data_IF_357598001182
#
_entry.id   IF_357598001182
#
_cell.length_a   1.000
_cell.length_b   1.000
_cell.length_c   1.000
_cell.angle_alpha   90.00
_cell.angle_beta   90.00
_cell.angle_gamma   90.00
#
_symmetry.space_group_name_H-M   'P 1'
#
loop_
_entity.id
_entity.type
_entity.pdbx_description
1 polymer ?
#
# COMPACT_ATOMS: atom_id res chain seq x y z
N UNK A 1 -17.18 -17.94 -10.21
CA UNK A 1 -16.33 -17.30 -9.40
C UNK A 1 -16.16 -15.77 -9.09
N UNK A 2 -16.15 -15.26 -8.14
CA UNK A 2 -16.15 -13.79 -8.13
C UNK A 2 -15.11 -13.15 -8.03
N UNK A 3 -15.00 -12.13 -9.04
CA UNK A 3 -13.53 -11.43 -9.14
C UNK A 3 -13.66 -9.89 -8.37
N UNK A 4 -14.79 -10.22 -7.92
CA UNK A 4 -14.23 -8.58 -6.51
C UNK A 4 -13.45 -8.87 -5.80
N UNK A 5 -12.66 -9.99 -5.91
CA UNK A 5 -11.40 -10.42 -4.86
C UNK A 5 -10.09 -10.35 -5.57
N UNK A 6 -10.33 -10.12 -6.87
CA UNK A 6 -9.07 -10.24 -7.48
C UNK A 6 -8.63 -8.76 -7.88
N UNK A 7 -7.78 -8.87 -7.46
CA UNK A 7 -6.43 -7.61 -7.85
C UNK A 7 -6.04 -7.65 -9.05
N UNK A 8 -6.33 -7.19 -10.29
CA UNK A 8 -5.62 -7.60 -11.38
C UNK A 8 -4.60 -7.18 -11.49
N UNK A 9 -3.14 -7.79 -11.76
CA UNK A 9 -1.88 -7.17 -11.63
C UNK A 9 -1.92 -6.54 -12.56
N UNK A 10 -2.12 -6.87 -14.02
CA UNK A 10 -2.13 -6.12 -15.28
C UNK A 10 -2.82 -4.68 -14.73
N UNK A 11 -3.65 -4.39 -13.91
CA UNK A 11 -4.45 -3.02 -13.80
C UNK A 11 -3.28 -2.05 -12.55
N UNK A 12 -2.80 -3.04 -12.39
CA UNK A 12 -1.88 -2.40 -10.93
C UNK A 12 -0.74 -2.05 -12.07
N UNK A 13 0.21 -3.02 -12.89
CA UNK A 13 1.25 -2.33 -13.85
C UNK A 13 0.84 -1.11 -14.36
N UNK A 14 -0.75 -1.23 -15.35
CA UNK A 14 -1.26 -0.59 -15.84
C UNK A 14 -1.06 1.29 -14.82
N UNK A 15 -1.71 1.22 -13.71
CA UNK A 15 -1.71 2.09 -12.68
C UNK A 15 0.01 2.52 -12.58
N UNK A 16 1.16 1.84 -12.59
CA UNK A 16 2.07 1.91 -12.18
C UNK A 16 3.17 2.70 -12.99
N UNK A 17 2.36 2.18 -14.26
CA UNK A 17 3.01 2.94 -15.67
C UNK A 17 2.38 4.28 -16.15
N UNK A 18 1.09 3.97 -15.71
CA UNK A 18 0.57 5.66 -15.68
C UNK A 18 1.34 6.39 -14.90
N UNK A 19 1.60 6.34 -13.85
CA UNK A 19 2.24 7.50 -12.91
C UNK A 19 3.78 7.85 -13.26
N UNK A 20 4.53 6.62 -13.68
CA UNK A 20 5.74 7.30 -14.56
C UNK A 20 5.44 7.63 -15.99
N UNK A 21 4.45 7.56 -16.39
CA UNK A 21 4.22 8.64 -17.43
C UNK A 21 4.57 9.27 -17.15
N UNK A 22 3.11 9.93 -16.13
CA UNK A 22 2.52 11.25 -15.82
C UNK A 22 3.91 12.64 -15.68
N UNK A 23 4.84 11.66 -14.88
CA UNK A 23 6.09 12.31 -13.98
C UNK A 23 6.58 12.72 -15.17
N UNK A 24 6.87 12.50 -16.80
CA UNK A 24 7.45 12.73 -17.67
C UNK A 24 9.16 12.19 -17.94
N UNK A 25 8.98 11.14 -17.20
CA UNK A 25 10.23 10.62 -16.72
C UNK A 25 10.70 10.17 -18.20
N UNK A 26 12.00 10.25 -19.22
CA UNK A 26 12.10 9.69 -20.25
C UNK A 26 13.14 7.96 -19.03
N UNK A 27 12.64 6.85 -19.89
CA UNK A 27 13.11 6.30 -18.65
C UNK A 27 14.18 5.52 -19.09
N UNK A 28 15.22 5.96 -18.21
CA UNK A 28 16.69 5.39 -18.32
C UNK A 28 17.09 4.24 -17.81
N UNK A 29 18.16 2.79 -18.31
CA UNK A 29 18.10 1.92 -18.32
C UNK A 29 18.42 1.36 -16.98
N UNK A 30 18.18 2.35 -15.98
CA UNK A 30 18.15 2.71 -14.56
C UNK A 30 17.26 2.26 -14.14
N UNK A 31 16.05 3.27 -14.49
CA UNK A 31 14.80 3.02 -14.23
C UNK A 31 14.12 2.09 -15.12
N UNK A 32 14.66 1.71 -16.19
CA UNK A 32 13.92 0.07 -16.54
C UNK A 32 14.60 -0.82 -15.65
N UNK A 33 15.11 -0.83 -15.09
CA UNK A 33 15.82 -2.08 -14.00
C UNK A 33 15.23 -1.76 -13.13
N UNK A 34 14.61 -0.76 -12.22
CA UNK A 34 13.47 -0.85 -11.26
C UNK A 34 12.47 -0.96 -11.70
N UNK A 35 12.00 -0.78 -12.42
CA UNK A 35 10.55 -1.00 -12.86
C UNK A 35 10.55 -2.63 -13.09
N UNK A 36 11.35 -3.58 -13.97
CA UNK A 36 11.86 -4.95 -13.47
C UNK A 36 11.54 -5.40 -12.17
N UNK A 37 12.54 -4.83 -11.27
CA UNK A 37 11.98 -4.91 -10.00
C UNK A 37 11.09 -5.35 -9.31
N UNK A 38 10.57 -3.91 -9.69
CA UNK A 38 8.98 -3.83 -9.38
C UNK A 38 7.84 -4.97 -9.52
N UNK A 39 8.30 -4.97 -11.17
CA UNK A 39 7.29 -6.43 -11.40
C UNK A 39 7.79 -7.82 -10.94
N UNK A 40 8.49 -8.27 -10.60
CA UNK A 40 9.12 -8.95 -10.01
C UNK A 40 8.97 -9.74 -8.46
N UNK A 41 9.30 -8.28 -7.32
CA UNK A 41 8.77 -8.02 -6.17
C UNK A 41 6.95 -8.23 -6.23
N UNK A 42 6.26 -7.42 -6.85
CA UNK A 42 4.76 -7.91 -6.90
C UNK A 42 4.47 -9.03 -7.41
N UNK A 43 4.58 -9.90 -8.32
CA UNK A 43 4.49 -10.97 -8.54
C UNK A 43 5.08 -11.90 -7.68
N UNK A 44 5.79 -11.69 -6.51
CA UNK A 44 6.59 -12.87 -5.81
C UNK A 44 5.47 -12.32 -4.22
N UNK A 45 5.29 -11.56 -4.23
CA UNK A 45 4.44 -10.72 -3.39
C UNK A 45 3.05 -11.27 -3.52
N UNK A 46 2.40 -11.00 -4.82
CA UNK A 46 0.97 -11.82 -4.94
C UNK A 46 0.93 -13.21 -4.90
N UNK A 47 2.24 -14.13 -5.11
CA UNK A 47 2.27 -15.23 -4.71
C UNK A 47 2.72 -15.92 -3.74
N UNK A 48 2.46 -15.28 -2.74
CA UNK A 48 2.77 -15.29 -1.31
C UNK A 48 3.98 -15.82 -0.22
N UNK A 49 5.32 -15.14 -0.91
CA UNK A 49 6.57 -15.42 -1.45
C UNK A 49 7.64 -13.98 -0.55
N UNK A 50 6.71 -13.28 -0.78
CA UNK A 50 7.81 -12.03 -0.63
C UNK A 50 6.71 -11.14 0.68
N UNK A 51 7.44 -10.78 1.40
CA UNK A 51 7.12 -9.93 2.54
C UNK A 51 7.55 -8.79 2.49
N UNK A 52 8.49 -8.44 1.98
CA UNK A 52 9.11 -7.06 1.87
C UNK A 52 9.67 -6.62 0.78
N UNK A 53 9.20 -5.17 0.44
CA UNK A 53 9.85 -4.68 -1.20
C UNK A 53 11.30 -4.56 -0.91
N UNK A 54 12.16 -4.29 -1.81
CA UNK A 54 13.42 -3.61 -2.03
C UNK A 54 13.84 -2.56 -3.04
N UNK A 55 12.51 -2.40 -3.61
CA UNK A 55 12.49 -1.18 -4.38
C UNK A 55 12.47 0.05 -3.68
N UNK A 56 13.47 0.83 -4.49
CA UNK A 56 13.59 2.40 -4.18
C UNK A 56 12.85 3.07 -4.15
N UNK A 57 12.08 3.87 -3.50
CA UNK A 57 10.74 4.61 -3.59
C UNK A 57 11.12 6.09 -3.35
N UNK A 58 10.56 6.91 -4.68
CA UNK A 58 10.26 8.47 -4.39
C UNK A 58 9.04 9.04 -4.07
N UNK A 59 9.26 9.10 -3.25
CA UNK A 59 7.63 9.78 -2.65
C UNK A 59 7.34 11.13 -3.31
N UNK A 60 6.49 11.40 -3.90
CA UNK A 60 5.76 12.55 -3.96
C UNK A 60 4.66 13.23 -3.40
N UNK A 61 4.70 14.49 -2.85
CA UNK A 61 4.32 14.82 -2.23
C UNK A 61 4.36 15.75 -0.85
N UNK A 62 3.23 16.34 -0.03
CA UNK A 62 3.30 17.38 0.86
C UNK A 62 4.75 16.86 1.94
N UNK A 63 5.35 17.11 3.06
CA UNK A 63 6.11 17.05 3.74
C UNK A 63 5.48 16.04 5.52
N UNK A 64 3.85 16.43 5.14
CA UNK A 64 3.56 15.93 6.04
C UNK A 64 2.97 13.93 5.24
N UNK A 65 2.41 14.37 4.13
CA UNK A 65 1.79 13.28 3.55
C UNK A 65 3.59 11.97 3.39
N UNK A 66 4.39 12.91 3.02
CA UNK A 66 5.78 11.63 3.40
C UNK A 66 6.21 11.36 4.50
N UNK A 67 5.90 12.01 5.93
CA UNK A 67 5.99 11.67 6.72
C UNK A 67 4.57 9.92 7.54
N UNK A 68 3.54 10.63 7.10
CA UNK A 68 2.91 9.12 7.29
C UNK A 68 3.04 8.44 6.27
N UNK A 69 3.38 8.61 5.09
CA UNK A 69 4.06 7.09 4.64
C UNK A 69 5.05 6.52 4.81
N UNK A 70 6.04 7.47 5.74
CA UNK A 70 7.21 6.75 6.16
C UNK A 70 6.69 5.79 7.25
N UNK A 71 6.04 6.12 8.48
CA UNK A 71 5.13 5.99 9.10
C UNK A 71 4.63 4.31 8.97
N UNK A 72 3.69 4.36 7.66
CA UNK A 72 2.79 3.33 6.60
C UNK A 72 3.95 1.82 6.69
N UNK A 73 5.01 1.71 6.40
CA UNK A 73 6.55 1.19 5.84
C UNK A 73 7.26 0.72 6.97
N UNK A 74 6.59 1.42 8.31
CA UNK A 74 7.25 0.24 9.77
C UNK A 74 6.31 -0.29 9.79
N UNK A 75 5.38 -0.73 9.55
CA UNK A 75 3.87 -1.64 9.92
C UNK A 75 4.14 -2.63 9.04
N UNK A 76 4.59 -3.84 9.74
CA UNK A 76 5.29 -5.25 9.32
C UNK A 76 4.21 -5.90 8.45
N UNK A 77 4.78 -7.08 7.62
CA UNK A 77 3.72 -8.03 6.73
C UNK A 77 2.94 -8.81 7.97
N UNK A 78 1.90 -8.93 7.39
CA UNK A 78 0.87 -9.32 8.32
C UNK A 78 0.08 -8.96 9.88
N UNK A 79 0.90 -7.60 9.60
CA UNK A 79 0.05 -6.84 11.08
C UNK A 79 -0.67 -5.53 10.53
N UNK A 80 -1.67 -5.27 11.63
CA UNK A 80 -2.92 -4.12 11.21
C UNK A 80 -2.09 -3.18 12.43
N UNK A 81 -2.58 -1.78 12.36
CA UNK A 81 -2.82 -1.09 13.29
C UNK A 81 -4.10 -0.17 13.27
N UNK A 82 -5.01 0.48 14.20
CA UNK A 82 -5.77 1.62 13.70
C UNK A 82 -5.24 2.90 13.57
N UNK A 83 -6.27 3.79 12.79
CA UNK A 83 -5.74 5.39 12.66
C UNK A 83 -5.33 6.22 13.95
N UNK A 84 -5.96 5.44 14.76
CA UNK A 84 -5.61 5.83 15.78
C UNK A 84 -4.19 5.89 16.63
N UNK A 85 -4.05 4.44 16.12
CA UNK A 85 -2.84 3.97 16.78
C UNK A 85 -1.46 4.72 15.67
N UNK A 86 -2.04 5.09 14.31
CA UNK A 86 -0.85 5.45 13.45
C UNK A 86 -0.41 6.81 13.94
N UNK A 87 -1.79 7.79 14.52
CA UNK A 87 -1.56 9.13 14.59
C UNK A 87 -0.70 9.28 16.07
N UNK A 88 -0.91 8.20 16.97
CA UNK A 88 0.01 8.41 18.26
C UNK A 88 1.15 7.52 18.17
N UNK A 89 1.67 6.82 17.09
CA UNK A 89 2.72 6.62 16.48
C UNK A 89 3.49 7.96 16.03
N UNK A 90 2.59 9.00 15.19
CA UNK A 90 3.50 9.98 14.71
C UNK A 90 3.04 10.99 16.33
N UNK A 91 3.28 10.83 16.95
CA UNK A 91 2.78 12.17 18.04
C UNK A 91 1.61 13.21 17.77
N UNK A 92 0.77 12.55 16.88
CA UNK A 92 -0.75 13.59 16.91
C UNK A 92 -1.98 13.14 16.49
N UNK A 93 -1.73 12.69 17.71
CA UNK A 93 -3.19 11.68 18.04
C UNK A 93 -4.53 12.37 17.42
N UNK A 94 -4.33 14.02 17.83
CA UNK A 94 -5.55 15.06 17.61
C UNK A 94 -6.22 14.97 16.41
N UNK A 95 -5.10 14.15 15.39
CA UNK A 95 -4.89 14.54 13.87
C UNK A 95 -4.93 13.07 13.47
N UNK A 96 -5.97 12.78 13.79
CA UNK A 96 -6.27 11.36 13.47
C UNK A 96 -7.14 11.60 11.27
N UNK A 97 -7.97 12.70 11.34
CA UNK A 97 -8.58 12.94 10.24
C UNK A 97 -7.62 13.10 9.15
N UNK A 98 -6.68 14.00 9.34
CA UNK A 98 -5.11 14.39 8.71
C UNK A 98 -4.46 13.11 7.95
N UNK A 99 -4.52 12.26 9.39
CA UNK A 99 -3.26 11.08 9.00
C UNK A 99 -4.16 10.21 8.18
N UNK A 100 -5.50 9.73 8.14
CA UNK A 100 -6.53 8.75 7.24
C UNK A 100 -6.76 9.45 6.18
N UNK A 101 -6.23 10.46 5.91
CA UNK A 101 -6.54 11.47 4.76
C UNK A 101 -5.29 11.20 3.73
N UNK A 102 -4.28 11.59 4.35
CA UNK A 102 -2.60 11.50 4.03
C UNK A 102 -2.83 9.51 3.12
N UNK A 103 -3.33 8.99 4.23
CA UNK A 103 -3.59 7.31 3.82
C UNK A 103 -3.92 7.01 2.36
N UNK A 104 -5.06 7.85 2.30
CA UNK A 104 -6.10 7.84 0.99
C UNK A 104 -5.06 8.44 -0.05
N UNK A 105 -4.15 9.46 -0.32
CA UNK A 105 -4.03 10.31 -0.97
C UNK A 105 -2.17 9.20 -1.59
N UNK A 106 -2.27 8.00 -1.02
CA UNK A 106 -0.62 7.36 -1.28
C UNK A 106 -1.28 6.69 -2.61
N UNK A 107 -0.31 7.04 -3.53
CA UNK A 107 -0.36 6.24 -5.26
C UNK A 107 0.63 5.01 -5.54
N UNK A 108 1.35 5.06 -4.06
CA UNK A 108 1.77 3.68 -4.33
C UNK A 108 1.57 2.81 -3.52
N UNK A 109 0.11 2.54 -3.54
CA UNK A 109 0.05 1.29 -2.83
C UNK A 109 0.27 -0.23 -3.00
N UNK A 110 0.08 -1.28 -1.72
CA UNK A 110 0.96 -2.27 -1.44
C UNK A 110 2.41 -1.97 -0.98
N UNK A 111 2.98 -1.32 -1.65
CA UNK A 111 4.81 -0.98 -1.66
C UNK A 111 4.52 -0.30 -0.37
N UNK A 112 4.23 0.92 -0.41
CA UNK A 112 3.95 1.56 0.91
C UNK A 112 1.98 1.33 1.41
N UNK A 113 2.20 0.34 2.87
CA UNK A 113 1.08 -0.40 3.02
C UNK A 113 -0.37 0.44 3.75
N UNK A 114 -0.59 1.10 2.68
CA UNK A 114 -1.86 1.95 3.47
C UNK A 114 -3.15 0.77 3.96
N UNK A 115 -3.36 -0.31 3.45
CA UNK A 115 -4.06 -1.46 3.59
C UNK A 115 -4.00 -1.66 4.80
N UNK A 116 -2.65 -1.88 6.07
CA UNK A 116 -2.56 -2.52 6.93
C UNK A 116 -3.04 -1.39 8.22
N UNK A 117 -3.89 -0.44 7.50
CA UNK A 117 -4.50 0.65 8.68
C UNK A 117 -5.90 0.49 8.85
N UNK A 118 -6.54 -0.35 9.39
CA UNK A 118 -8.03 -0.12 9.34
C UNK A 118 -8.92 0.41 10.98
N UNK A 119 -10.11 0.61 10.47
CA UNK A 119 -10.61 0.97 11.83
C UNK A 119 -10.87 0.46 12.84
N UNK A 120 -11.04 1.15 13.70
CA UNK A 120 -11.05 0.70 15.50
C UNK A 120 -12.22 -0.48 15.04
N UNK A 121 -12.01 -1.66 16.17
CA UNK A 121 -12.81 -2.95 16.22
C UNK A 121 -12.90 -3.33 14.63
N UNK A 122 -11.58 -3.49 13.84
CA UNK A 122 -11.11 -4.56 12.93
C UNK A 122 -12.18 -4.08 11.76
N UNK A 123 -12.61 -3.12 11.73
CA UNK A 123 -13.64 -2.62 10.54
C UNK A 123 -13.01 -1.67 8.92
N UNK A 124 -13.00 -2.38 8.11
CA UNK A 124 -12.37 -2.04 6.89
C UNK A 124 -13.13 -0.69 6.67
N UNK A 125 -12.34 1.05 6.54
CA UNK A 125 -12.70 2.11 6.26
C UNK A 125 -11.56 2.36 5.21
N UNK A 126 -11.92 3.32 4.54
CA UNK A 126 -11.07 4.16 3.63
C UNK A 126 -9.94 3.66 3.17
N UNK A 127 -10.38 2.72 2.24
CA UNK A 127 -9.19 2.54 0.97
C UNK A 127 -9.55 3.25 -0.29
N UNK A 128 -8.23 4.23 -0.70
CA UNK A 128 -7.97 4.71 -2.00
C UNK A 128 -8.76 3.17 -2.97
N UNK A 129 -8.20 2.18 -3.76
CA UNK A 129 -7.87 1.09 -4.05
C UNK A 129 -9.55 0.74 -3.85
N UNK A 130 -10.54 0.45 -2.86
CA UNK A 130 -11.51 -0.01 -2.30
C UNK A 130 -11.72 -0.64 -1.67
N UNK A 131 -12.46 -1.22 -0.78
CA UNK A 131 -12.68 -2.26 0.44
C UNK A 131 -12.57 -3.59 -0.08
N UNK A 132 -12.87 -4.01 -0.95
CA UNK A 132 -12.75 -5.18 -1.73
C UNK A 132 -10.83 -5.76 -1.87
N UNK A 133 -10.37 -5.12 -2.47
CA UNK A 133 -8.83 -4.66 -2.39
C UNK A 133 -8.37 -4.97 -0.93
N UNK A 134 -8.56 -3.99 -0.38
CA UNK A 134 -8.00 -3.87 0.66
C UNK A 134 -7.80 -4.92 1.48
N UNK A 135 -9.40 -5.63 1.67
CA UNK A 135 -9.46 -7.01 1.92
C UNK A 135 -8.72 -8.06 1.24
N UNK A 136 -8.90 -8.10 0.16
CA UNK A 136 -7.38 -8.95 -0.60
C UNK A 136 -6.27 -8.86 0.06
N UNK A 137 -6.04 -7.57 -0.05
CA UNK A 137 -4.44 -8.07 0.40
C UNK A 137 -4.17 -8.24 2.20
N UNK A 138 -5.16 -8.05 2.87
CA UNK A 138 -4.92 -8.41 4.13
C UNK A 138 -5.06 -9.67 4.64
N UNK A 139 -6.03 -10.47 3.62
CA UNK A 139 -6.48 -12.05 3.48
C UNK A 139 -5.06 -11.95 3.16
N UNK A 140 -4.44 -12.09 1.89
CA UNK A 140 -3.05 -12.49 1.14
C UNK A 140 -2.23 -12.72 2.41
N UNK A 141 -1.53 -11.44 3.67
CA UNK A 141 -0.81 -11.39 3.93
C UNK A 141 -1.09 -12.25 5.65
N UNK A 142 -2.23 -12.36 5.54
CA UNK A 142 -2.74 -12.82 7.08
C UNK A 142 -2.18 -14.77 7.30
N UNK A 143 -1.65 -14.63 8.67
CA UNK A 143 -1.20 -16.07 8.61
C UNK A 143 -2.40 -17.14 8.72
N UNK A 144 -3.56 -16.52 9.22
CA UNK A 144 -4.55 -17.23 9.18
C UNK A 144 -5.85 -16.70 8.30
N UNK A 145 -5.55 -17.10 7.21
CA UNK A 145 -6.43 -16.95 5.89
C UNK A 145 -7.83 -16.78 6.53
N UNK A 146 -8.28 -17.92 6.69
CA UNK A 146 -10.15 -17.67 7.06
C UNK A 146 -10.50 -16.41 7.93
N UNK A 147 -9.65 -15.56 8.61
CA UNK A 147 -10.26 -14.62 9.34
C UNK A 147 -11.14 -13.51 8.86
N UNK A 148 -11.07 -13.85 7.34
CA UNK A 148 -11.99 -12.77 6.36
C UNK A 148 -13.46 -12.99 5.49
N UNK A 149 -13.07 -14.55 5.64
CA UNK A 149 -14.43 -15.40 5.05
C UNK A 149 -15.74 -15.11 5.59
#
# INVERSE_FOLDING_TARGET
HDNRYYLDFEDMERQMQGLSTRAEINLTDRENRHIRLLKEELSEYFAGKLTTFSVELDMLGTDFQKRVWSQLLSIPYGKTISYIQEARLMGIESSVRAVANANGANKIAIIIPCHRVIGTNKTLTGYAGGLVRKRYLLDLESPEKSLFD
#
